data_IF_783193416844
#
_entry.id   IF_783193416844
#
_cell.length_a   1.000
_cell.length_b   1.000
_cell.length_c   1.000
_cell.angle_alpha   90.00
_cell.angle_beta   90.00
_cell.angle_gamma   90.00
#
_symmetry.space_group_name_H-M   'P 1'
#
loop_
_entity.id
_entity.type
_entity.pdbx_description
1 polymer ?
#
# COMPACT_ATOMS: atom_id res chain seq x y z
N UNK A 1 25.25 -7.80 15.36
CA UNK A 1 24.96 -7.46 16.15
C UNK A 1 23.50 -6.71 16.13
N UNK A 2 23.06 -6.35 16.73
CA UNK A 2 21.74 -5.54 16.51
C UNK A 2 21.65 -3.78 17.11
N UNK A 3 21.04 -3.16 15.78
CA UNK A 3 20.83 -1.31 16.23
C UNK A 3 19.99 -1.11 16.08
N UNK A 4 19.15 -0.54 17.12
CA UNK A 4 17.44 -0.06 16.94
C UNK A 4 17.80 1.45 16.20
N UNK A 5 16.87 2.01 15.88
CA UNK A 5 16.97 3.00 15.21
C UNK A 5 14.74 3.71 15.38
N UNK A 6 14.96 4.52 15.92
CA UNK A 6 13.57 5.07 15.94
C UNK A 6 13.59 6.75 16.42
N UNK A 7 13.08 6.97 15.33
CA UNK A 7 13.18 8.70 15.66
C UNK A 7 14.30 8.94 15.18
N UNK A 8 14.92 10.09 15.59
CA UNK A 8 16.65 10.58 15.87
C UNK A 8 17.71 9.68 16.46
N UNK A 9 16.99 8.46 17.49
CA UNK A 9 17.49 8.24 18.13
C UNK A 9 18.68 6.50 17.92
N UNK A 10 19.54 6.52 18.01
CA UNK A 10 20.20 4.95 17.51
C UNK A 10 21.05 4.43 19.05
N UNK A 11 20.19 3.20 18.98
CA UNK A 11 20.78 2.74 20.37
C UNK A 11 21.16 0.58 19.83
N UNK A 12 22.73 0.73 20.19
CA UNK A 12 23.00 -0.40 19.85
C UNK A 12 22.56 -1.40 21.15
N UNK A 13 22.17 -2.79 20.92
CA UNK A 13 21.78 -3.53 21.49
C UNK A 13 22.76 -3.65 22.90
N UNK A 14 22.02 -3.58 23.90
CA UNK A 14 23.32 -3.63 24.56
C UNK A 14 24.39 -2.51 25.11
N UNK A 15 24.15 -1.34 24.87
CA UNK A 15 24.68 0.00 24.49
C UNK A 15 24.06 1.03 25.41
N UNK A 16 24.32 2.28 25.09
CA UNK A 16 23.83 3.60 25.03
C UNK A 16 22.93 3.88 24.30
N UNK A 17 21.53 4.46 24.64
CA UNK A 17 21.19 5.80 23.52
C UNK A 17 21.91 6.23 22.54
N UNK A 18 22.08 6.85 21.37
CA UNK A 18 22.57 8.73 21.15
C UNK A 18 21.86 8.64 20.31
N UNK A 19 21.59 10.13 20.19
CA UNK A 19 21.34 11.08 19.16
C UNK A 19 22.25 11.44 18.46
N UNK A 20 22.83 11.02 17.10
CA UNK A 20 23.42 11.55 16.02
C UNK A 20 22.79 12.99 15.55
N UNK A 21 23.69 13.97 15.45
CA UNK A 21 23.46 15.23 14.74
C UNK A 21 23.09 14.41 13.36
N UNK A 22 23.43 13.78 12.56
CA UNK A 22 23.39 13.27 11.34
C UNK A 22 22.75 12.18 11.59
N UNK A 23 21.01 11.51 11.37
CA UNK A 23 20.77 10.32 11.52
C UNK A 23 21.34 9.12 10.42
N UNK A 24 21.62 10.01 9.11
CA UNK A 24 21.84 9.36 7.62
C UNK A 24 23.03 9.36 7.62
N UNK A 25 23.94 10.13 8.04
CA UNK A 25 25.45 10.00 8.26
C UNK A 25 25.78 8.85 9.31
N UNK A 26 25.52 8.63 10.10
CA UNK A 26 25.58 7.75 11.67
C UNK A 26 25.22 6.77 10.62
N UNK A 27 23.94 5.95 10.39
CA UNK A 27 23.62 5.00 9.96
C UNK A 27 24.67 4.47 8.29
N UNK A 28 25.11 5.28 8.15
CA UNK A 28 26.12 5.45 6.75
C UNK A 28 27.15 4.71 7.34
N UNK A 29 27.87 5.65 8.06
CA UNK A 29 29.05 4.69 8.77
C UNK A 29 29.52 3.53 9.36
N UNK A 30 28.42 3.22 10.17
CA UNK A 30 28.15 1.75 10.73
C UNK A 30 27.80 1.04 10.34
N UNK A 31 27.17 1.19 8.83
CA UNK A 31 26.60 0.33 7.69
C UNK A 31 28.10 -0.34 7.05
N UNK A 32 28.50 0.58 7.07
CA UNK A 32 30.33 0.76 6.77
C UNK A 32 31.10 -0.19 7.19
N UNK A 33 30.99 0.15 8.93
CA UNK A 33 31.77 -0.33 9.62
C UNK A 33 31.56 -1.80 9.93
N UNK A 34 30.50 -1.89 10.30
CA UNK A 34 29.75 -3.06 11.15
C UNK A 34 28.70 -3.96 10.57
N UNK A 35 28.00 -3.26 9.47
CA UNK A 35 26.69 -3.81 8.68
C UNK A 35 25.98 -4.26 9.81
N UNK A 36 25.84 -3.98 10.63
CA UNK A 36 24.53 -4.47 11.86
C UNK A 36 22.97 -5.03 11.67
N UNK A 37 22.64 -5.31 12.15
CA UNK A 37 21.09 -6.15 11.93
C UNK A 37 20.30 -4.63 12.45
N UNK A 38 19.97 -3.69 11.72
CA UNK A 38 19.23 -2.79 12.15
C UNK A 38 17.66 -3.18 12.28
N UNK A 39 17.25 -2.28 13.81
CA UNK A 39 15.89 -2.82 14.06
C UNK A 39 15.10 -1.73 13.99
N UNK A 40 13.64 -1.68 13.53
CA UNK A 40 12.98 -1.18 13.06
C UNK A 40 11.93 -1.48 13.65
N UNK A 41 11.23 -0.04 14.09
CA UNK A 41 9.57 -0.22 14.71
C UNK A 41 8.82 -0.80 13.51
N UNK A 42 8.67 -0.20 12.16
CA UNK A 42 8.19 -0.77 10.73
C UNK A 42 9.14 -0.08 9.83
N UNK A 43 9.65 -0.74 8.86
CA UNK A 43 10.48 -0.49 7.23
C UNK A 43 9.96 0.39 6.89
N UNK A 44 8.53 0.43 6.44
CA UNK A 44 7.91 1.36 5.61
C UNK A 44 8.20 3.06 6.22
N UNK A 45 8.12 3.25 7.75
CA UNK A 45 7.90 4.47 8.50
C UNK A 45 9.80 4.69 8.31
N UNK A 46 10.67 3.64 9.04
CA UNK A 46 12.42 4.61 9.18
C UNK A 46 13.21 4.29 7.91
N UNK A 47 12.82 3.31 6.86
CA UNK A 47 13.25 3.42 5.78
C UNK A 47 13.73 4.68 4.87
N UNK A 48 12.29 5.12 5.06
CA UNK A 48 12.20 6.05 3.47
C UNK A 48 12.89 7.42 3.78
N UNK A 49 12.91 7.66 5.28
CA UNK A 49 13.70 8.92 4.48
C UNK A 49 15.41 9.18 4.73
N UNK A 50 16.25 7.70 5.30
CA UNK A 50 17.09 7.05 4.87
C UNK A 50 17.55 7.18 3.23
N UNK A 51 16.75 6.42 2.76
CA UNK A 51 16.75 6.16 1.55
C UNK A 51 16.79 7.92 0.58
N UNK A 52 15.63 8.58 1.17
CA UNK A 52 15.71 10.20 0.36
C UNK A 52 17.05 10.48 0.88
N UNK A 53 18.25 10.36 1.27
CA UNK A 53 19.20 10.34 1.75
C UNK A 53 20.28 10.18 1.19
N UNK A 54 20.01 9.16 0.88
CA UNK A 54 20.75 7.81 -0.26
C UNK A 54 21.88 7.14 0.81
N UNK A 55 21.00 6.80 1.66
CA UNK A 55 21.70 5.66 2.61
C UNK A 55 20.71 4.49 2.46
N UNK A 56 21.55 3.13 1.94
CA UNK A 56 20.91 1.90 2.13
C UNK A 56 21.63 0.69 2.69
N UNK A 57 20.75 0.08 3.72
CA UNK A 57 20.86 -1.27 4.08
C UNK A 57 21.52 -2.68 3.99
N UNK A 58 22.15 -3.97 4.52
CA UNK A 58 22.32 -4.73 3.97
C UNK A 58 20.83 -5.57 4.68
N UNK A 59 20.72 -5.39 5.97
CA UNK A 59 19.83 -5.80 6.52
C UNK A 59 19.28 -5.03 7.83
N UNK A 60 17.98 -6.05 7.99
CA UNK A 60 16.94 -5.48 8.82
C UNK A 60 16.03 -6.71 9.91
N UNK A 61 15.54 -6.16 11.15
CA UNK A 61 14.55 -7.05 11.51
C UNK A 61 13.52 -6.11 11.69
N UNK A 62 12.51 -6.13 10.97
CA UNK A 62 10.99 -5.53 11.55
C UNK A 62 10.63 -5.74 12.32
N UNK A 63 9.94 -4.86 13.63
CA UNK A 63 9.16 -5.25 14.57
C UNK A 63 7.55 -6.05 14.33
N UNK A 64 7.70 -4.78 13.26
CA UNK A 64 5.73 -4.74 13.03
C UNK A 64 5.39 -6.15 11.90
N UNK A 65 6.14 -6.56 11.15
CA UNK A 65 6.31 -7.89 10.45
C UNK A 65 6.55 -9.42 11.02
N UNK A 66 7.56 -9.13 12.11
CA UNK A 66 7.65 -10.12 13.18
C UNK A 66 6.84 -10.50 13.94
N UNK A 67 5.76 -8.99 14.42
CA UNK A 67 4.67 -9.53 15.47
C UNK A 67 3.78 -10.50 14.95
N UNK A 68 3.61 -9.65 13.38
CA UNK A 68 2.06 -10.41 13.03
C UNK A 68 2.50 -12.01 12.66
N UNK A 69 3.89 -12.36 12.44
CA UNK A 69 4.24 -13.73 12.28
C UNK A 69 3.83 -14.22 13.96
N UNK A 70 4.45 -13.82 14.77
CA UNK A 70 4.26 -14.47 16.20
C UNK A 70 2.72 -14.48 16.42
N UNK A 71 2.07 -13.44 16.27
CA UNK A 71 0.73 -13.25 16.67
C UNK A 71 -0.11 -14.72 15.56
N UNK A 72 -0.05 -14.92 14.53
CA UNK A 72 -0.36 -15.68 13.71
C UNK A 72 0.06 -16.86 14.07
N UNK A 73 1.06 -16.88 14.33
CA UNK A 73 1.69 -18.43 14.89
C UNK A 73 0.62 -18.96 16.30
N UNK A 74 0.59 -17.81 16.93
CA UNK A 74 -0.06 -17.92 18.74
C UNK A 74 -1.73 -17.97 18.19
N UNK A 75 -2.00 -18.22 17.16
CA UNK A 75 -3.60 -17.87 16.56
C UNK A 75 -4.31 -17.01 16.75
N UNK A 76 -3.82 -15.70 17.29
CA UNK A 76 -3.90 -14.12 17.64
C UNK A 76 -3.81 -13.76 16.00
N UNK A 77 -3.94 -14.16 15.06
CA UNK A 77 -4.00 -13.58 13.45
C UNK A 77 -5.13 -12.22 13.58
N UNK A 78 -5.15 -11.05 13.16
CA UNK A 78 -5.49 -9.64 13.08
C UNK A 78 -5.51 -8.80 14.40
N UNK A 79 -4.47 -9.23 15.72
CA UNK A 79 -4.53 -8.93 16.93
C UNK A 79 -3.58 -7.11 16.18
N UNK A 80 -3.61 -5.84 16.75
CA UNK A 80 -2.58 -5.14 16.29
C UNK A 80 -0.94 -5.78 16.91
N UNK A 81 -0.35 -5.41 15.63
CA UNK A 81 1.32 -5.51 15.78
C UNK A 81 2.26 -4.66 15.62
N UNK A 82 1.79 -2.93 15.58
CA UNK A 82 2.83 -2.42 15.82
C UNK A 82 3.70 -2.63 17.07
N UNK A 83 4.48 -1.59 16.54
CA UNK A 83 5.95 -1.75 17.63
C UNK A 83 5.10 -1.33 19.03
N UNK A 84 4.50 -0.79 18.89
CA UNK A 84 3.81 0.37 20.36
C UNK A 84 2.57 -0.88 20.96
N UNK A 85 2.16 -1.35 20.13
CA UNK A 85 0.87 -2.39 20.34
C UNK A 85 1.69 -3.95 20.64
N UNK A 86 2.98 -4.22 20.21
CA UNK A 86 3.42 -4.88 21.11
C UNK A 86 4.25 -4.81 22.22
N UNK A 87 4.56 -3.52 22.43
CA UNK A 87 4.92 -2.86 23.69
C UNK A 87 3.97 -2.68 24.92
N UNK A 88 2.90 -2.26 24.60
CA UNK A 88 1.75 -2.14 25.35
C UNK A 88 1.38 -4.18 25.97
N UNK A 89 1.13 -4.56 24.75
CA UNK A 89 0.97 -5.98 25.52
C UNK A 89 2.06 -6.57 26.53
N UNK A 90 3.52 -6.63 26.42
CA UNK A 90 4.21 -6.28 26.98
C UNK A 90 4.25 -6.34 28.26
N UNK A 91 4.00 -4.98 28.31
CA UNK A 91 3.88 -4.66 29.69
C UNK A 91 2.47 -4.09 30.30
N UNK A 92 1.48 -5.34 29.53
CA UNK A 92 0.30 -5.57 30.37
C UNK A 92 -0.55 -3.87 30.25
N UNK A 93 -0.52 -2.92 29.07
CA UNK A 93 -1.09 -1.83 28.66
C UNK A 93 -2.09 -2.17 28.23
N UNK A 94 -3.24 -1.12 28.42
CA UNK A 94 -4.24 -1.07 26.96
C UNK A 94 -3.07 -1.16 25.29
N UNK A 95 -3.81 -1.99 24.72
CA UNK A 95 -3.25 -2.37 23.43
C UNK A 95 -4.11 -1.41 22.64
N UNK A 96 -3.36 -0.41 22.07
CA UNK A 96 -4.26 0.31 20.64
C UNK A 96 -4.42 -0.50 19.34
N UNK A 97 -5.51 0.26 19.06
CA UNK A 97 -5.63 -0.03 17.72
C UNK A 97 -4.61 0.21 16.53
N UNK A 98 -4.96 -0.78 15.30
CA UNK A 98 -3.84 -0.72 14.70
C UNK A 98 -4.33 0.67 13.54
N UNK A 99 -3.49 1.44 13.96
CA UNK A 99 -3.68 2.88 12.44
C UNK A 99 -2.90 2.51 11.23
N UNK A 100 -3.87 2.74 9.87
CA UNK A 100 -2.81 2.69 8.71
C UNK A 100 -1.84 4.09 8.77
N UNK A 101 -0.31 3.49 8.49
CA UNK A 101 0.98 4.45 8.55
C UNK A 101 0.27 5.27 7.42
N UNK A 102 0.22 6.69 7.54
CA UNK A 102 -0.16 7.64 6.60
C UNK A 102 0.87 9.00 6.74
N UNK A 103 2.09 8.90 5.87
CA UNK A 103 3.28 9.53 6.11
C UNK A 103 2.16 11.33 5.79
N UNK A 104 2.69 12.11 6.94
CA UNK A 104 2.30 13.40 6.44
C UNK A 104 0.76 13.91 7.02
N UNK A 105 0.73 13.19 7.99
CA UNK A 105 -0.94 13.35 8.96
C UNK A 105 -0.56 14.63 9.60
N UNK A 106 -1.36 15.72 10.04
CA UNK A 106 -1.49 16.62 11.24
C UNK A 106 -1.44 15.71 12.62
N UNK A 107 -1.72 14.79 12.62
CA UNK A 107 -1.64 14.09 13.80
C UNK A 107 -0.86 12.21 14.16
N UNK A 108 0.47 12.30 13.42
CA UNK A 108 1.13 11.63 13.28
C UNK A 108 1.38 11.07 14.59
N UNK A 109 1.31 9.81 15.06
CA UNK A 109 1.81 9.23 16.43
C UNK A 109 3.27 9.29 16.46
N UNK A 110 3.73 10.12 18.06
CA UNK A 110 5.54 9.78 18.01
C UNK A 110 5.92 8.55 18.14
N UNK A 111 7.27 8.32 17.23
CA UNK A 111 7.73 6.92 17.00
C UNK A 111 8.18 6.77 18.65
N UNK A 112 7.64 5.07 18.59
CA UNK A 112 8.05 4.24 20.01
C UNK A 112 9.45 4.41 20.29
N UNK A 113 10.14 4.95 21.46
CA UNK A 113 11.60 5.12 22.20
C UNK A 113 12.00 3.89 21.62
N UNK A 114 13.34 4.35 21.27
CA UNK A 114 14.13 3.07 21.34
C UNK A 114 14.39 2.18 21.91
N UNK A 115 14.34 2.17 23.38
CA UNK A 115 14.31 1.72 24.45
C UNK A 115 12.99 0.48 24.44
N UNK A 116 11.88 0.82 24.22
CA UNK A 116 10.56 0.49 23.97
C UNK A 116 11.14 -0.85 22.81
N UNK A 117 11.22 -0.04 21.60
CA UNK A 117 11.82 -0.95 20.15
C UNK A 117 12.72 -2.10 20.49
N UNK A 118 13.88 -2.02 21.39
CA UNK A 118 14.51 -2.96 22.14
C UNK A 118 14.27 -3.74 23.08
N UNK A 119 13.35 -3.66 23.86
CA UNK A 119 12.40 -4.60 25.07
C UNK A 119 11.54 -5.50 24.20
N UNK A 120 10.95 -4.81 22.96
CA UNK A 120 10.15 -6.05 22.11
C UNK A 120 10.89 -6.90 21.28
N UNK A 121 11.91 -6.19 20.75
CA UNK A 121 13.05 -7.48 20.07
C UNK A 121 12.82 -8.27 21.35
N UNK A 122 13.89 -7.64 22.30
CA UNK A 122 14.24 -9.20 22.92
C UNK A 122 12.96 -10.30 23.37
N UNK A 123 11.85 -9.47 23.38
CA UNK A 123 10.76 -10.31 23.97
C UNK A 123 10.11 -11.29 22.30
N UNK A 124 10.33 -10.66 21.21
CA UNK A 124 10.47 -11.55 20.15
C UNK A 124 11.25 -12.72 19.70
N UNK A 125 12.83 -12.30 20.29
CA UNK A 125 13.59 -13.06 19.84
C UNK A 125 13.61 -14.18 21.14
N UNK A 126 13.45 -13.81 22.33
CA UNK A 126 12.78 -15.21 23.28
C UNK A 126 11.67 -16.03 22.77
N UNK A 127 10.75 -15.02 22.52
CA UNK A 127 9.43 -16.15 21.55
C UNK A 127 9.85 -17.27 20.63
N UNK A 128 10.54 -16.65 19.71
CA UNK A 128 11.19 -17.02 18.67
C UNK A 128 11.98 -18.40 18.59
N UNK A 129 12.87 -18.17 20.18
CA UNK A 129 13.90 -18.98 20.73
C UNK A 129 13.49 -20.52 21.44
N UNK A 130 11.74 -20.11 21.70
CA UNK A 130 11.06 -21.12 22.67
C UNK A 130 9.93 -21.95 21.53
N UNK A 131 10.01 -21.70 20.09
CA UNK A 131 9.44 -22.06 19.06
C UNK A 131 9.90 -23.54 19.09
N UNK A 132 9.06 -24.32 18.76
CA UNK A 132 9.85 -26.18 18.20
C UNK A 132 10.91 -26.10 16.89
N UNK A 133 10.45 -24.98 16.37
CA UNK A 133 11.68 -24.91 14.77
C UNK A 133 11.89 -23.49 14.88
N UNK A 134 13.03 -23.27 15.56
CA UNK A 134 12.99 -21.65 16.14
C UNK A 134 14.05 -21.10 15.03
N UNK A 135 14.98 -21.99 14.27
CA UNK A 135 15.90 -21.71 12.92
C UNK A 135 14.76 -21.32 11.65
N UNK A 136 13.55 -22.18 11.39
CA UNK A 136 13.01 -21.81 10.41
C UNK A 136 11.58 -20.58 10.33
N UNK A 137 11.48 -20.84 11.26
CA UNK A 137 10.86 -19.08 12.25
C UNK A 137 12.01 -17.73 11.69
N UNK A 138 12.99 -17.96 12.52
CA UNK A 138 14.25 -17.07 11.93
C UNK A 138 14.38 -16.65 10.63
N UNK A 139 14.45 -17.77 9.80
CA UNK A 139 14.45 -17.61 8.03
C UNK A 139 13.43 -16.90 7.89
N UNK A 140 11.97 -17.31 8.25
CA UNK A 140 11.04 -16.66 7.74
C UNK A 140 10.99 -14.93 7.88
N UNK A 141 11.13 -14.73 9.31
CA UNK A 141 11.41 -13.45 10.14
C UNK A 141 12.78 -12.31 9.29
N UNK A 142 13.28 -13.08 8.60
CA UNK A 142 14.55 -12.83 8.20
C UNK A 142 13.98 -11.93 6.56
N UNK A 143 13.17 -13.39 5.66
CA UNK A 143 12.64 -12.85 4.51
C UNK A 143 11.84 -11.95 4.92
N UNK A 144 10.74 -11.76 5.45
CA UNK A 144 9.87 -10.84 5.66
C UNK A 144 10.47 -9.20 5.72
N UNK A 145 12.12 -9.02 6.47
CA UNK A 145 12.62 -8.34 6.57
C UNK A 145 13.01 -8.01 5.68
N UNK A 146 13.77 -8.59 4.87
CA UNK A 146 14.58 -8.31 3.19
C UNK A 146 13.54 -8.18 2.69
N UNK A 147 12.24 -8.35 2.66
CA UNK A 147 11.21 -8.11 1.93
C UNK A 147 10.91 -6.76 1.90
N UNK A 148 10.65 -6.14 3.22
CA UNK A 148 10.12 -4.54 3.24
C UNK A 148 11.32 -3.92 3.23
N UNK A 149 12.79 -4.17 3.15
CA UNK A 149 14.14 -3.36 2.63
C UNK A 149 13.49 -3.31 1.24
N UNK A 150 13.39 -4.12 0.69
CA UNK A 150 13.23 -4.09 -0.98
C UNK A 150 12.42 -3.59 -1.77
N UNK A 151 10.77 -3.28 -0.80
CA UNK A 151 9.33 -3.02 -1.38
C UNK A 151 9.91 -1.79 -0.90
N UNK A 152 10.49 -1.19 0.51
CA UNK A 152 10.75 0.84 0.38
C UNK A 152 11.87 0.79 -0.69
N UNK A 153 12.69 0.06 -0.99
CA UNK A 153 13.63 0.30 -2.03
C UNK A 153 12.98 0.35 -3.24
N UNK A 154 12.16 -0.67 -3.90
CA UNK A 154 11.16 -0.59 -5.16
C UNK A 154 10.47 0.72 -4.97
N UNK A 155 9.94 0.91 -4.14
CA UNK A 155 9.13 2.32 -3.63
C UNK A 155 9.78 3.47 -4.14
N UNK A 156 10.83 3.90 -3.23
CA UNK A 156 11.78 4.64 -3.53
C UNK A 156 12.27 5.13 -5.12
N UNK A 157 12.93 4.03 -5.84
CA UNK A 157 13.52 4.01 -7.00
C UNK A 157 12.11 4.40 -8.19
N UNK A 158 11.23 3.65 -8.14
CA UNK A 158 10.13 3.59 -8.73
C UNK A 158 10.75 3.09 -10.10
N UNK A 159 9.49 2.57 -10.91
CA UNK A 159 9.70 2.00 -12.19
C UNK A 159 9.40 3.26 -13.31
N UNK A 160 10.42 3.40 -14.47
CA UNK A 160 10.43 4.41 -15.52
C UNK A 160 8.79 3.94 -15.91
N UNK A 161 8.45 5.59 -16.39
CA UNK A 161 6.95 5.65 -16.79
C UNK A 161 7.17 7.10 -17.83
N UNK A 162 6.69 6.86 -18.92
CA UNK A 162 6.41 8.06 -19.93
C UNK A 162 5.05 8.65 -19.87
N UNK A 163 4.83 9.69 -19.17
CA UNK A 163 3.79 10.20 -19.16
C UNK A 163 3.18 10.54 -20.63
N UNK A 164 3.74 11.32 -21.38
CA UNK A 164 3.58 11.73 -22.64
C UNK A 164 2.93 10.35 -23.34
N UNK A 165 2.98 9.14 -23.12
CA UNK A 165 2.59 8.46 -24.36
C UNK A 165 0.90 7.83 -23.60
N UNK A 166 1.20 8.22 -22.05
CA UNK A 166 0.55 7.11 -21.29
C UNK A 166 -0.68 8.38 -21.57
N UNK A 167 -0.58 9.66 -21.56
CA UNK A 167 -1.54 10.97 -21.92
C UNK A 167 -1.97 11.01 -23.39
N UNK A 168 -1.32 10.40 -24.36
CA UNK A 168 -1.72 10.16 -25.26
C UNK A 168 -2.62 8.85 -26.25
N UNK A 169 -2.32 7.89 -25.01
CA UNK A 169 -3.08 6.37 -25.35
C UNK A 169 -4.23 6.93 -24.46
N UNK A 170 -4.72 7.63 -23.56
CA UNK A 170 -6.01 7.93 -22.81
C UNK A 170 -6.51 8.92 -24.03
N UNK A 171 -6.06 10.28 -24.21
CA UNK A 171 -6.63 10.81 -25.22
C UNK A 171 -7.60 10.22 -26.41
N UNK A 172 -6.62 9.01 -26.69
CA UNK A 172 -7.15 8.67 -28.14
C UNK A 172 -8.13 7.40 -27.88
N UNK A 173 -8.53 7.03 -26.40
CA UNK A 173 -9.05 5.87 -26.29
C UNK A 173 -10.22 6.53 -25.11
N UNK A 174 -10.24 7.91 -24.91
CA UNK A 174 -11.30 8.83 -24.17
C UNK A 174 -11.52 10.25 -24.43
N UNK A 175 -10.40 10.63 -25.59
CA UNK A 175 -10.73 11.76 -26.38
C UNK A 175 -10.26 13.14 -25.21
N UNK A 176 -10.10 14.25 -25.39
CA UNK A 176 -9.06 15.19 -24.66
C UNK A 176 -9.55 15.13 -23.14
N UNK A 177 -8.45 14.99 -21.86
CA UNK A 177 -8.39 15.36 -20.89
C UNK A 177 -9.73 16.23 -20.03
N UNK A 178 -10.73 15.18 -19.31
CA UNK A 178 -12.04 16.23 -18.69
C UNK A 178 -11.17 17.43 -17.78
N UNK A 179 -12.48 18.05 -17.13
CA UNK A 179 -11.83 19.05 -16.28
C UNK A 179 -12.42 17.98 -15.26
N UNK A 180 -11.75 18.32 -14.05
CA UNK A 180 -11.67 17.53 -12.61
C UNK A 180 -13.45 17.25 -12.52
N UNK A 181 -13.53 15.66 -11.82
CA UNK A 181 -14.96 15.57 -11.96
C UNK A 181 -15.74 15.06 -13.48
N UNK A 182 -15.76 15.59 -14.39
CA UNK A 182 -16.68 15.58 -15.76
C UNK A 182 -15.59 14.50 -16.29
N UNK A 183 -16.64 13.42 -16.97
CA UNK A 183 -16.96 12.68 -17.71
C UNK A 183 -16.26 12.80 -19.05
N UNK A 184 -14.76 12.03 -19.57
CA UNK A 184 -15.01 11.94 -20.72
C UNK A 184 -15.47 12.15 -21.61
N UNK A 185 -15.42 12.69 -23.04
CA UNK A 185 -16.27 13.20 -23.93
C UNK A 185 -16.91 11.81 -24.64
N UNK A 186 -15.25 10.80 -24.88
CA UNK A 186 -16.20 9.40 -25.68
C UNK A 186 -17.16 8.83 -24.57
N UNK A 187 -16.82 8.87 -23.12
CA UNK A 187 -17.88 8.07 -22.38
C UNK A 187 -18.94 8.55 -22.58
N UNK A 188 -19.27 9.86 -22.30
CA UNK A 188 -20.60 10.71 -22.61
C UNK A 188 -21.09 10.40 -24.30
N UNK A 189 -20.53 10.24 -25.22
CA UNK A 189 -21.28 9.76 -26.19
C UNK A 189 -21.58 8.35 -26.17
N UNK A 190 -21.31 7.53 -25.28
CA UNK A 190 -21.24 6.22 -25.12
C UNK A 190 -22.48 6.20 -23.80
N UNK A 191 -23.07 6.65 -23.55
CA UNK A 191 -23.54 7.19 -22.40
C UNK A 191 -25.05 7.56 -22.54
N UNK A 192 -25.28 8.73 -23.91
CA UNK A 192 -25.96 9.29 -24.81
C UNK A 192 -26.54 8.34 -25.66
N UNK A 193 -25.75 7.20 -26.54
CA UNK A 193 -25.96 5.66 -27.11
C UNK A 193 -27.09 4.98 -26.01
N UNK A 194 -26.67 4.93 -24.70
CA UNK A 194 -27.23 4.13 -24.18
C UNK A 194 -28.48 4.42 -24.01
N UNK A 195 -28.20 6.04 -23.34
CA UNK A 195 -30.00 6.56 -23.36
C UNK A 195 -31.00 6.61 -24.92
N UNK A 196 -29.89 6.87 -25.86
CA UNK A 196 -31.05 6.77 -27.13
C UNK A 196 -31.69 5.46 -27.29
N UNK A 197 -30.66 4.12 -26.75
CA UNK A 197 -31.94 3.01 -26.76
C UNK A 197 -32.68 2.54 -25.73
N UNK A 198 -32.50 3.30 -24.61
CA UNK A 198 -33.89 3.00 -24.25
C UNK A 198 -35.16 4.08 -24.11
N UNK A 199 -34.36 4.79 -24.76
CA UNK A 199 -35.85 6.18 -25.16
C UNK A 199 -35.64 7.04 -24.28
N UNK A 200 -35.13 6.99 -23.15
CA UNK A 200 -34.62 7.93 -21.37
C UNK A 200 -33.31 8.13 -21.27
N UNK A 201 -33.13 9.17 -20.44
CA UNK A 201 -31.84 9.46 -19.29
C UNK A 201 -31.79 7.91 -18.58
N UNK A 202 -30.54 7.39 -18.74
CA UNK A 202 -30.19 6.06 -17.67
C UNK A 202 -28.72 6.70 -17.19
N UNK A 203 -28.62 6.86 -15.89
CA UNK A 203 -27.30 6.55 -15.44
C UNK A 203 -26.25 4.79 -16.13
N UNK A 204 -25.48 4.89 -16.79
CA UNK A 204 -24.97 3.62 -16.73
C UNK A 204 -23.90 3.12 -15.84
N UNK A 205 -23.71 3.89 -15.12
CA UNK A 205 -23.01 3.38 -13.42
C UNK A 205 -23.70 3.16 -12.96
N UNK A 206 -24.91 3.49 -12.72
CA UNK A 206 -26.38 3.25 -11.83
C UNK A 206 -26.42 1.57 -12.02
N UNK A 207 -26.08 0.56 -11.38
CA UNK A 207 -26.61 -0.71 -11.48
C UNK A 207 -28.62 -0.78 -11.00
N UNK A 208 -28.67 0.00 -10.12
CA UNK A 208 -30.16 -0.26 -9.94
C UNK A 208 -30.90 0.58 -11.59
N UNK A 209 -30.73 1.45 -11.46
CA UNK A 209 -31.01 2.13 -12.99
C UNK A 209 -30.99 1.38 -14.45
N UNK A 210 -29.75 0.48 -14.47
CA UNK A 210 -29.83 -0.15 -15.37
C UNK A 210 -31.05 -1.53 -15.81
N UNK A 211 -30.83 -1.99 -14.51
CA UNK A 211 -31.69 -3.27 -14.21
C UNK A 211 -33.46 -2.50 -14.55
N UNK A 212 -33.81 -1.27 -13.57
CA UNK A 212 -35.43 -1.07 -13.89
C UNK A 212 -35.29 -0.45 -15.07
N UNK A 213 -34.28 0.01 -16.10
CA UNK A 213 -34.44 0.07 -17.56
C UNK A 213 -34.86 -0.72 -18.42
N UNK A 214 -33.99 -2.08 -18.00
CA UNK A 214 -33.88 -3.67 -19.08
C UNK A 214 -35.12 -4.08 -18.76
N UNK A 215 -35.32 -4.13 -17.57
CA UNK A 215 -37.01 -4.56 -16.84
C UNK A 215 -38.01 -3.56 -17.71
N UNK A 216 -37.70 -2.52 -17.40
CA UNK A 216 -38.88 -1.78 -18.76
C UNK A 216 -39.08 -2.03 -20.24
N UNK A 217 -37.77 -2.63 -20.62
CA UNK A 217 -37.81 -2.81 -22.48
C UNK A 217 -37.70 -4.90 -22.51
N UNK A 218 -38.50 -4.99 -21.42
CA UNK A 218 -39.27 -6.06 -21.35
C UNK A 218 -37.85 -7.12 -21.25
N UNK A 219 -36.66 -6.83 -20.34
CA UNK A 219 -35.58 -8.02 -20.22
C UNK A 219 -35.00 -8.09 -18.51
N UNK A 220 -35.93 -9.11 -18.23
CA UNK A 220 -35.16 -9.51 -16.90
C UNK A 220 -33.97 -9.91 -15.98
N UNK A 221 -33.21 -8.73 -16.04
CA UNK A 221 -31.24 -8.75 -15.57
C UNK A 221 -31.67 -9.42 -13.77
N UNK A 222 -30.39 -10.07 -13.75
CA UNK A 222 -29.91 -10.36 -12.22
C UNK A 222 -28.77 -9.70 -11.98
N UNK A 223 -28.01 -9.29 -12.80
CA UNK A 223 -26.63 -8.11 -12.86
C UNK A 223 -26.48 -7.56 -13.86
N UNK A 224 -25.89 -7.03 -13.63
CA UNK A 224 -25.09 -5.73 -14.72
C UNK A 224 -24.08 -6.40 -15.40
N UNK A 225 -23.37 -7.59 -14.89
CA UNK A 225 -22.21 -8.08 -15.33
C UNK A 225 -21.90 -8.43 -16.40
N UNK A 226 -20.90 -8.22 -17.40
CA UNK A 226 -20.87 -8.04 -18.67
C UNK A 226 -21.14 -9.35 -19.24
N UNK A 227 -20.80 -10.74 -18.88
CA UNK A 227 -21.36 -11.62 -19.22
C UNK A 227 -23.21 -12.00 -19.57
N UNK A 228 -23.38 -11.51 -18.62
CA UNK A 228 -25.05 -11.51 -18.25
C UNK A 228 -25.58 -10.48 -19.56
N UNK A 229 -25.02 -9.11 -19.75
CA UNK A 229 -25.70 -7.89 -20.63
C UNK A 229 -25.11 -8.81 -22.45
N UNK A 230 -24.28 -9.35 -22.35
CA UNK A 230 -23.32 -10.28 -23.64
C UNK A 230 -25.11 -11.51 -24.12
N UNK A 231 -25.90 -11.61 -23.27
CA UNK A 231 -26.95 -12.14 -23.40
C UNK A 231 -27.98 -12.16 -24.05
N UNK A 232 -28.42 -10.85 -23.71
CA UNK A 232 -29.35 -9.80 -24.16
C UNK A 232 -29.71 -9.35 -25.04
N UNK A 233 -30.50 -9.37 -26.32
CA UNK A 233 -30.33 -8.58 -27.55
C UNK A 233 -31.35 -7.55 -27.71
N UNK A 234 -30.80 -6.60 -26.93
CA UNK A 234 -30.99 -4.82 -26.87
C UNK A 234 -30.44 -4.17 -27.41
N UNK A 235 -30.34 -3.06 -28.24
CA UNK A 235 -29.37 -2.35 -29.04
C UNK A 235 -28.33 -1.15 -27.94
N UNK A 236 -28.75 -1.09 -26.54
CA UNK A 236 -28.55 -0.73 -25.50
C UNK A 236 -27.06 -1.22 -25.25
N UNK A 237 -26.89 -2.70 -25.34
CA UNK A 237 -26.14 -3.48 -24.49
C UNK A 237 -24.33 -3.53 -25.31
N UNK A 238 -24.58 -2.84 -26.61
CA UNK A 238 -22.80 -2.73 -26.77
C UNK A 238 -22.39 -1.40 -26.60
N UNK A 239 -23.20 -0.45 -26.53
CA UNK A 239 -22.67 0.53 -25.94
C UNK A 239 -22.53 0.84 -24.40
N UNK A 240 -23.37 0.16 -23.64
CA UNK A 240 -23.13 -0.22 -22.64
C UNK A 240 -21.51 -0.90 -21.63
N UNK A 241 -21.87 -1.78 -22.64
CA UNK A 241 -20.50 -2.89 -22.71
C UNK A 241 -19.05 -1.78 -22.88
N UNK A 242 -19.19 -1.12 -23.84
CA UNK A 242 -17.78 -0.56 -24.36
C UNK A 242 -17.78 0.78 -23.29
N UNK A 243 -18.86 1.14 -23.19
CA UNK A 243 -19.08 2.08 -21.73
C UNK A 243 -18.29 1.57 -20.68
N UNK A 244 -18.84 0.55 -19.69
CA UNK A 244 -17.91 -0.32 -18.45
C UNK A 244 -16.41 -0.36 -18.73
N UNK A 245 -15.97 -1.00 -20.04
CA UNK A 245 -14.66 -1.15 -20.28
C UNK A 245 -13.78 0.64 -20.43
N UNK A 246 -14.46 1.49 -21.17
CA UNK A 246 -13.68 2.52 -20.71
C UNK A 246 -13.72 3.04 -19.38
N UNK A 247 -14.67 3.25 -18.58
CA UNK A 247 -14.87 3.87 -17.37
C UNK A 247 -14.35 3.09 -16.61
N UNK A 248 -14.21 1.97 -16.44
CA UNK A 248 -13.06 1.35 -15.74
C UNK A 248 -11.26 1.51 -15.74
N UNK A 249 -11.37 1.79 -17.72
CA UNK A 249 -10.17 1.82 -17.66
C UNK A 249 -9.55 3.84 -17.38
N UNK A 250 -10.86 4.62 -17.47
CA UNK A 250 -10.61 6.02 -17.17
C UNK A 250 -10.97 5.73 -14.97
N UNK A 251 -10.85 5.31 -14.78
CA UNK A 251 -10.92 5.31 -12.81
C UNK A 251 -9.82 4.34 -12.68
N UNK A 252 -9.47 3.35 -12.92
CA UNK A 252 -8.51 2.70 -12.54
C UNK A 252 -6.64 2.81 -12.96
N UNK A 253 -6.67 3.54 -14.14
CA UNK A 253 -5.30 4.09 -15.00
C UNK A 253 -5.67 5.41 -15.66
N UNK A 254 -6.50 5.90 -15.56
CA UNK A 254 -6.86 7.59 -15.98
C UNK A 254 -5.89 8.18 -15.70
N UNK A 255 -6.08 9.66 -16.32
CA UNK A 255 -5.23 10.85 -15.43
C UNK A 255 -5.44 11.13 -13.64
N UNK A 256 -6.33 10.85 -13.44
CA UNK A 256 -6.01 10.67 -11.55
C UNK A 256 -5.31 9.80 -11.19
N UNK A 257 -5.45 8.71 -11.41
CA UNK A 257 -3.98 7.54 -10.95
C UNK A 257 -3.19 8.01 -11.77
N UNK A 258 -2.54 8.36 -12.67
CA UNK A 258 -1.07 9.35 -13.42
C UNK A 258 -0.71 9.96 -12.36
N UNK A 259 -1.59 11.18 -11.99
CA UNK A 259 -1.21 12.19 -10.71
C UNK A 259 -1.33 11.59 -9.87
N UNK A 260 -1.46 10.59 -9.30
CA UNK A 260 -1.19 10.30 -7.74
C UNK A 260 -0.16 9.26 -8.05
N UNK A 261 0.01 8.54 -8.74
CA UNK A 261 0.81 7.20 -8.39
C UNK A 261 2.75 7.47 -9.34
N UNK A 262 2.61 8.67 -10.41
CA UNK A 262 3.29 9.18 -11.61
C UNK A 262 4.59 10.41 -10.92
N UNK A 263 5.56 10.56 -10.69
CA UNK A 263 6.01 11.70 -10.34
C UNK A 263 7.72 11.44 -11.04
N UNK A 264 7.88 12.55 -11.51
CA UNK A 264 9.48 12.79 -11.93
C UNK A 264 9.79 11.47 -13.17
N UNK A 265 8.46 11.41 -13.98
CA UNK A 265 8.83 10.52 -14.67
C UNK A 265 8.94 8.88 -14.33
N UNK A 266 8.58 8.75 -13.22
CA UNK A 266 8.67 7.11 -12.50
C UNK A 266 7.32 7.35 -11.52
N UNK A 267 6.27 6.07 -12.18
CA UNK A 267 5.58 4.89 -11.39
C UNK A 267 6.17 4.85 -9.92
N UNK A 268 5.56 4.89 -8.84
CA UNK A 268 5.57 5.21 -7.74
C UNK A 268 4.53 4.06 -7.10
N UNK A 269 4.61 2.74 -7.15
CA UNK A 269 3.45 1.75 -6.36
C UNK A 269 3.56 1.71 -5.00
N UNK A 270 2.69 1.53 -3.76
CA UNK A 270 3.17 0.75 -2.84
C UNK A 270 2.94 -0.32 -3.03
N UNK A 271 3.92 -0.98 -2.41
CA UNK A 271 4.40 -2.25 -1.73
C UNK A 271 3.98 -2.85 -0.52
N UNK A 272 3.02 -3.79 -0.34
CA UNK A 272 3.26 -4.62 0.48
C UNK A 272 3.71 -5.37 1.03
N UNK A 273 4.19 -5.37 2.38
CA UNK A 273 4.74 -7.02 3.01
C UNK A 273 4.44 -7.52 4.26
N UNK A 274 4.25 -8.40 4.10
CA UNK A 274 3.18 -9.72 5.88
C UNK A 274 2.37 -9.81 4.94
#
# INVERSE_FOLDING_TARGET
MYVVVAGETVLPVGGTPRRPADLAEAVRELEAAERPRWVWADARETYAPLLERGVRVARCHDVALTEGLLLAHEGRHGEPRSARAAHARLRGLPVPEEQPSAPGTLFAPEPPAAEAVAEVLADQLRRIAALPEPGRFRLLVAAESAGALVAAEMSHEGMPWRRDVHDALLTELLGPRPVHGMRPAKLQALADEVAAAFGHQVNPDSVQQLVKAFKGAGVALKTTRSWELKRVDHPAVKPLLAYKELARLFSAHGWAWADQWVRSGRFRPEYVVG
#
